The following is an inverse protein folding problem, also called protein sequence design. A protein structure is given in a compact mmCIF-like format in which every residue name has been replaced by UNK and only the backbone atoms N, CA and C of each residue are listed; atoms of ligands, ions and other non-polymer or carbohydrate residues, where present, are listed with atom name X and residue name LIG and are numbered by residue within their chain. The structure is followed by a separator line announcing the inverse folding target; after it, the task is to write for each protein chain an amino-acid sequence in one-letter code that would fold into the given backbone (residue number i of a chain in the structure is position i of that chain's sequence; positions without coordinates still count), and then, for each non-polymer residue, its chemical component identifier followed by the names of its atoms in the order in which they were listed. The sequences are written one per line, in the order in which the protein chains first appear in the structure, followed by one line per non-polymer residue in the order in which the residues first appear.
data_IF_157878965483
#
_entry.id   IF_157878965483
#
_cell.length_a   1.000
_cell.length_b   1.000
_cell.length_c   1.000
_cell.angle_alpha   90.00
_cell.angle_beta   90.00
_cell.angle_gamma   90.00
#
_symmetry.space_group_name_H-M   'P 1'
#
loop_
_entity.id
_entity.type
_entity.pdbx_description
1 polymer ?
#
# COMPACT_ATOMS: atom_id res chain seq x y z
N UNK A 1 -5.71 26.71 0.64
CA UNK A 1 -5.17 26.40 -1.27
C UNK A 1 -6.38 24.61 -1.20
N UNK A 2 -6.24 24.42 -2.59
CA UNK A 2 -7.24 23.09 -3.41
C UNK A 2 -6.54 21.94 -3.19
N UNK A 3 -7.13 21.29 -2.10
CA UNK A 3 -6.28 19.63 -1.51
C UNK A 3 -7.11 18.84 -2.86
N UNK A 4 -6.57 17.51 -2.07
CA UNK A 4 -7.33 16.44 -3.60
C UNK A 4 -7.66 15.17 -2.38
N UNK A 5 -8.33 14.78 -2.60
CA UNK A 5 -8.55 13.46 -2.13
C UNK A 5 -8.20 12.14 -2.49
N UNK A 6 -7.46 11.07 -1.66
CA UNK A 6 -6.16 10.08 -2.21
C UNK A 6 -7.77 9.02 -1.96
N UNK A 7 -7.98 8.02 -3.05
CA UNK A 7 -8.90 6.77 -2.01
C UNK A 7 -7.64 5.63 -2.39
N UNK A 8 -7.65 4.55 -1.16
CA UNK A 8 -7.44 3.40 -1.26
C UNK A 8 -8.68 2.00 -0.84
N UNK A 9 -9.50 1.38 -1.98
CA UNK A 9 -10.40 1.07 -1.94
C UNK A 9 -9.59 -0.31 -1.90
N UNK A 10 -9.84 -1.04 -0.79
CA UNK A 10 -9.38 -2.32 -0.72
C UNK A 10 -10.94 -3.50 -0.01
N UNK A 11 -10.74 -4.44 0.35
CA UNK A 11 -11.88 -5.31 0.53
C UNK A 11 -12.19 -5.18 2.23
N UNK A 12 -11.39 -5.06 3.00
CA UNK A 12 -11.84 -4.81 4.66
C UNK A 12 -12.31 -3.13 4.73
N UNK A 13 -11.79 -2.08 4.48
CA UNK A 13 -11.26 -0.68 4.65
C UNK A 13 -11.17 -0.28 3.37
N UNK A 14 -11.68 1.07 3.22
CA UNK A 14 -11.08 2.15 2.54
C UNK A 14 -10.21 3.08 3.45
N UNK A 15 -8.97 3.43 2.55
CA UNK A 15 -8.36 4.48 3.01
C UNK A 15 -8.39 5.96 2.31
N UNK A 16 -8.87 6.67 3.32
CA UNK A 16 -8.95 8.07 2.48
C UNK A 16 -7.73 9.10 3.13
N UNK A 17 -7.34 10.08 2.23
CA UNK A 17 -6.27 10.47 2.37
C UNK A 17 -6.44 11.93 2.01
N UNK A 18 -6.36 13.00 2.66
CA UNK A 18 -6.37 14.41 2.27
C UNK A 18 -5.16 14.80 1.51
N UNK A 19 -4.91 15.17 0.43
CA UNK A 19 -3.33 15.59 0.03
C UNK A 19 -3.20 17.15 -0.55
N UNK A 20 -2.30 17.86 -0.16
CA UNK A 20 -1.66 18.91 -0.10
C UNK A 20 -1.02 18.81 -1.47
N UNK A 21 -1.37 19.61 -2.97
CA UNK A 21 -0.23 19.18 -4.11
C UNK A 21 0.87 20.01 -4.06
N UNK A 22 0.49 21.54 -3.17
CA UNK A 22 1.38 22.63 -3.24
C UNK A 22 2.49 22.48 -2.42
N UNK A 23 1.91 21.79 -1.23
CA UNK A 23 3.41 22.18 -0.23
C UNK A 23 4.89 21.90 -0.95
N UNK A 24 5.84 22.98 -0.73
CA UNK A 24 7.33 22.79 -0.91
C UNK A 24 8.02 21.74 0.17
N UNK A 25 8.20 19.97 -0.23
CA UNK A 25 8.28 19.11 0.49
C UNK A 25 10.25 19.18 -0.02
N UNK A 26 10.90 19.63 -0.91
CA UNK A 26 12.02 19.70 -1.18
C UNK A 26 12.13 18.50 -2.59
N UNK A 27 10.98 17.36 -2.42
CA UNK A 27 10.81 16.46 -3.38
C UNK A 27 10.85 16.24 -4.74
N UNK A 28 10.93 15.51 -5.91
CA UNK A 28 11.27 15.76 -7.43
C UNK A 28 9.35 15.88 -7.47
N UNK A 29 8.54 15.43 -6.83
CA UNK A 29 7.29 15.59 -6.91
C UNK A 29 6.76 16.46 -5.40
N UNK A 30 6.77 17.82 -5.34
CA UNK A 30 5.75 18.32 -4.52
C UNK A 30 4.70 17.88 -3.81
N UNK A 31 4.40 18.27 -2.99
CA UNK A 31 3.11 17.91 -2.23
C UNK A 31 2.88 16.92 -0.91
N UNK A 32 2.09 17.19 0.24
CA UNK A 32 2.02 16.34 1.01
C UNK A 32 1.04 15.54 1.37
N UNK A 33 0.66 14.96 1.98
CA UNK A 33 -0.14 13.68 2.70
C UNK A 33 -0.46 14.40 3.82
N UNK A 34 -1.71 15.21 3.88
CA UNK A 34 -1.46 15.70 5.73
C UNK A 34 -2.82 15.07 6.04
N UNK A 35 -3.56 14.51 5.72
CA UNK A 35 -4.14 13.08 6.55
C UNK A 35 -4.30 11.72 5.97
N UNK A 36 -4.61 10.40 6.77
CA UNK A 36 -5.12 9.60 6.17
C UNK A 36 -5.67 8.93 7.47
N UNK A 37 -7.35 8.57 7.12
CA UNK A 37 -8.22 7.56 8.06
C UNK A 37 -8.39 6.45 6.97
N UNK A 38 -8.91 5.42 7.97
CA UNK A 38 -9.58 4.19 7.47
C UNK A 38 -11.00 3.96 7.70
N UNK A 39 -11.73 3.66 6.92
CA UNK A 39 -13.40 3.79 7.02
C UNK A 39 -13.59 2.22 6.56
N UNK A 40 -14.08 1.73 7.50
CA UNK A 40 -14.85 0.54 7.43
C UNK A 40 -16.25 0.37 7.46
N UNK A 41 -16.81 1.24 7.27
CA UNK A 41 -18.69 1.19 7.38
C UNK A 41 -19.19 2.82 6.76
N UNK A 42 -19.90 2.62 5.19
CA UNK A 42 -20.97 3.57 4.76
C UNK A 42 -20.59 4.93 5.61
N UNK A 43 -21.32 4.79 6.62
CA UNK A 43 -21.96 5.88 7.82
C UNK A 43 -20.75 6.76 8.02
N UNK A 44 -19.67 6.23 7.97
CA UNK A 44 -18.21 6.81 8.34
C UNK A 44 -17.94 7.77 7.53
N UNK A 45 -17.72 7.36 5.98
CA UNK A 45 -17.41 7.38 4.40
C UNK A 45 -18.40 8.90 4.24
N UNK A 46 -19.47 8.87 4.72
CA UNK A 46 -20.17 10.30 4.33
C UNK A 46 -19.60 11.53 5.46
N UNK A 47 -19.80 11.26 6.38
CA UNK A 47 -19.37 11.88 7.58
C UNK A 47 -17.80 12.39 7.24
N UNK A 48 -17.11 11.45 7.10
CA UNK A 48 -15.70 12.11 6.63
C UNK A 48 -15.37 12.85 6.24
N UNK A 49 -16.11 12.44 4.61
CA UNK A 49 -16.23 13.58 3.12
C UNK A 49 -16.93 14.77 3.49
N UNK A 50 -17.89 14.62 4.53
CA UNK A 50 -18.46 16.23 4.45
C UNK A 50 -18.07 16.92 5.24
N UNK A 51 -16.93 16.07 6.54
CA UNK A 51 -15.75 17.00 7.02
C UNK A 51 -14.98 17.72 6.59
N UNK A 52 -14.16 16.95 5.64
CA UNK A 52 -13.05 17.49 4.39
C UNK A 52 -13.69 18.20 3.83
N UNK A 53 -14.79 17.97 2.80
CA UNK A 53 -15.28 19.00 2.32
C UNK A 53 -16.03 20.45 2.66
N UNK A 54 -16.61 20.74 3.94
CA UNK A 54 -16.42 21.81 4.58
C UNK A 54 -15.62 22.65 4.86
N UNK A 55 -14.15 21.63 5.48
CA UNK A 55 -13.17 22.42 5.84
C UNK A 55 -12.25 22.94 4.70
N UNK A 56 -12.10 21.92 3.51
CA UNK A 56 -10.84 21.90 2.57
C UNK A 56 -11.91 22.58 1.26
N UNK A 57 -11.14 23.06 0.50
CA UNK A 57 -11.50 23.20 -1.21
C UNK A 57 -10.95 21.78 -1.58
N UNK A 58 -11.88 21.44 -2.22
CA UNK A 58 -11.32 19.67 -2.83
C UNK A 58 -11.61 20.43 -4.50
N UNK A 59 -10.53 19.88 -5.47
CA UNK A 59 -10.06 19.99 -6.88
C UNK A 59 -10.21 19.06 -7.58
N UNK A 60 -9.71 18.13 -7.09
CA UNK A 60 -9.52 16.67 -7.53
C UNK A 60 -9.76 15.53 -6.14
N UNK A 61 -10.41 14.42 -6.84
CA UNK A 61 -10.85 12.97 -6.29
C UNK A 61 -9.70 12.00 -7.50
N UNK A 62 -8.45 10.75 -6.83
CA UNK A 62 -8.25 10.26 -7.51
C UNK A 62 -8.60 8.61 -6.33
N UNK A 63 -8.62 7.73 -6.95
CA UNK A 63 -8.21 6.52 -6.33
C UNK A 63 -7.83 5.38 -7.32
N UNK A 64 -7.18 4.05 -6.38
CA UNK A 64 -7.42 2.71 -6.70
C UNK A 64 -8.43 1.84 -5.86
N UNK A 65 -9.17 0.75 -6.41
CA UNK A 65 -9.90 -0.26 -5.84
C UNK A 65 -9.29 -1.47 -6.50
N UNK A 66 -9.25 -2.67 -5.65
CA UNK A 66 -9.43 -4.04 -6.09
C UNK A 66 -11.30 -4.29 -5.80
N UNK A 67 -11.84 -3.91 -5.75
CA UNK A 67 -13.51 -3.92 -5.21
C UNK A 67 -14.25 -3.29 -6.01
N UNK A 68 -14.97 -3.48 -6.89
CA UNK A 68 -15.88 -3.13 -7.96
C UNK A 68 -16.87 -2.58 -7.27
N UNK A 69 -18.15 -3.14 -6.72
CA UNK A 69 -18.81 -2.60 -5.77
C UNK A 69 -18.95 -1.62 -4.70
N UNK A 70 -17.36 -1.57 -4.60
CA UNK A 70 -17.12 -0.46 -3.48
C UNK A 70 -16.66 0.77 -4.18
N UNK A 71 -16.48 0.42 -5.29
CA UNK A 71 -16.23 1.74 -6.74
C UNK A 71 -17.27 2.59 -6.79
N UNK A 72 -18.25 1.59 -7.17
CA UNK A 72 -19.62 2.60 -7.09
C UNK A 72 -20.13 3.86 -6.08
N UNK A 73 -20.01 2.95 -4.76
CA UNK A 73 -20.65 3.52 -3.56
C UNK A 73 -19.54 5.08 -3.50
N UNK A 74 -18.30 4.77 -3.07
CA UNK A 74 -17.29 5.89 -3.34
C UNK A 74 -17.96 7.11 -4.43
N UNK A 75 -17.79 6.44 -5.47
CA UNK A 75 -18.40 7.37 -6.71
C UNK A 75 -19.68 8.20 -5.89
N UNK A 76 -20.26 7.62 -5.87
CA UNK A 76 -21.77 8.11 -5.78
C UNK A 76 -21.78 9.18 -4.43
N UNK A 77 -20.75 8.99 -3.18
CA UNK A 77 -20.45 9.36 -1.98
C UNK A 77 -19.57 10.40 -2.43
N UNK A 78 -18.18 10.60 -3.40
CA UNK A 78 -17.94 11.92 -3.35
C UNK A 78 -18.68 12.68 -4.71
N UNK A 79 -19.55 12.29 -5.66
CA UNK A 79 -20.36 12.82 -6.14
C UNK A 79 -21.48 14.15 -5.76
N UNK A 80 -22.12 13.28 -4.48
CA UNK A 80 -22.78 13.95 -3.38
C UNK A 80 -21.68 15.01 -2.70
N UNK A 81 -20.78 14.92 -2.17
CA UNK A 81 -20.21 15.65 -0.97
C UNK A 81 -19.41 16.82 -1.98
N UNK A 82 -18.24 16.53 -2.69
CA UNK A 82 -17.27 17.21 -3.14
C UNK A 82 -18.15 17.64 -4.57
N UNK A 83 -19.15 16.93 -5.21
CA UNK A 83 -19.46 17.82 -6.90
C UNK A 83 -18.70 17.67 -7.52
N UNK A 84 -17.50 16.05 -7.53
CA UNK A 84 -16.66 15.76 -8.41
C UNK A 84 -16.75 14.49 -8.65
N UNK A 85 -16.01 14.07 -9.81
CA UNK A 85 -16.08 12.65 -9.81
C UNK A 85 -14.46 11.90 -9.55
N UNK A 86 -14.25 10.63 -9.27
CA UNK A 86 -12.95 10.51 -9.20
C UNK A 86 -12.40 9.62 -10.22
N UNK A 87 -11.24 10.24 -10.23
CA UNK A 87 -10.18 9.79 -11.70
C UNK A 87 -9.71 8.01 -10.28
N UNK A 88 -9.97 7.05 -11.59
CA UNK A 88 -9.40 5.73 -11.14
C UNK A 88 -8.46 5.62 -11.87
N UNK A 89 -7.30 4.79 -10.99
CA UNK A 89 -5.88 4.45 -11.86
C UNK A 89 -6.11 3.11 -12.18
N UNK A 90 -5.52 2.43 -12.73
CA UNK A 90 -5.27 0.63 -13.53
C UNK A 90 -3.66 0.89 -14.57
N UNK A 91 -3.64 -0.14 -15.01
CA UNK A 91 -2.43 -0.58 -15.95
C UNK A 91 -2.66 -0.06 -17.23
N UNK A 92 -3.63 0.64 -17.68
CA UNK A 92 -3.61 1.60 -18.73
C UNK A 92 -3.43 3.08 -18.55
N UNK A 93 -3.06 3.38 -17.04
CA UNK A 93 -2.71 4.27 -16.67
C UNK A 93 -1.66 4.88 -17.41
N UNK A 94 -1.15 6.37 -17.38
CA UNK A 94 0.36 6.85 -17.60
C UNK A 94 1.32 6.10 -16.21
N UNK A 95 2.03 4.98 -16.54
CA UNK A 95 2.67 4.71 -15.29
C UNK A 95 3.96 5.35 -15.65
N UNK A 96 4.76 5.41 -14.27
CA UNK A 96 6.46 5.84 -14.72
C UNK A 96 7.53 4.84 -14.80
N UNK A 97 6.59 3.62 -15.30
CA UNK A 97 7.48 2.29 -15.80
C UNK A 97 7.15 1.85 -16.79
N UNK A 98 7.72 0.71 -17.37
CA UNK A 98 7.10 -0.10 -18.55
C UNK A 98 6.47 -1.65 -17.21
N UNK A 99 5.25 -1.67 -18.05
CA UNK A 99 4.71 -2.67 -17.50
C UNK A 99 4.78 -4.16 -18.44
N UNK A 100 6.30 -5.04 -17.55
CA UNK A 100 6.20 -6.36 -18.16
C UNK A 100 5.67 -7.15 -18.26
N UNK A 101 4.45 -7.33 -17.31
CA UNK A 101 3.75 -8.00 -16.09
C UNK A 101 2.77 -8.61 -17.38
N UNK A 102 2.83 -10.21 -17.46
CA UNK A 102 2.25 -11.19 -18.59
C UNK A 102 0.44 -10.83 -18.59
N UNK A 103 -0.43 -10.57 -18.00
CA UNK A 103 -1.05 -10.48 -17.32
C UNK A 103 -1.64 -9.34 -16.48
N UNK A 104 -1.56 -7.61 -17.15
CA UNK A 104 -1.58 -6.53 -17.22
C UNK A 104 -2.91 -6.54 -16.12
N UNK A 105 -4.40 -6.84 -16.55
CA UNK A 105 -5.41 -6.81 -16.54
C UNK A 105 -6.22 -7.27 -15.31
N UNK A 106 -5.01 -8.39 -14.50
CA UNK A 106 -5.33 -9.00 -13.54
C UNK A 106 -4.12 -8.40 -12.63
N UNK A 107 -3.70 -7.75 -12.66
CA UNK A 107 -2.87 -6.91 -11.38
C UNK A 107 -3.82 -5.89 -10.25
N UNK A 108 -3.74 -6.14 -9.08
CA UNK A 108 -4.22 -5.47 -8.15
C UNK A 108 -4.06 -3.65 -8.67
N UNK A 109 -5.10 -2.80 -8.60
CA UNK A 109 -4.74 -1.49 -8.96
C UNK A 109 -4.21 -0.92 -7.87
N UNK A 110 -4.20 -1.32 -6.74
CA UNK A 110 -3.00 -0.61 -5.41
C UNK A 110 -1.57 -1.39 -5.58
N UNK A 111 -1.52 -2.20 -5.92
CA UNK A 111 -0.08 -2.79 -6.19
C UNK A 111 0.55 -2.22 -7.39
N UNK A 112 -0.33 -1.42 -8.54
CA UNK A 112 0.20 -0.29 -9.77
C UNK A 112 0.30 1.18 -8.84
N UNK A 113 -0.47 1.48 -8.43
CA UNK A 113 0.21 2.51 -7.00
C UNK A 113 1.14 2.44 -6.16
N UNK A 114 1.36 1.47 -5.65
CA UNK A 114 2.73 1.16 -5.07
C UNK A 114 3.67 0.67 -5.42
N UNK A 115 3.89 0.79 -6.57
CA UNK A 115 5.14 0.30 -7.10
C UNK A 115 5.33 1.69 -7.78
N UNK A 116 4.38 2.40 -8.31
CA UNK A 116 4.28 3.86 -8.93
C UNK A 116 5.09 4.73 -8.10
N UNK A 117 4.89 5.07 -6.87
CA UNK A 117 5.06 5.44 -5.50
C UNK A 117 6.89 5.34 -5.47
N UNK A 118 6.95 3.76 -5.50
CA UNK A 118 8.09 3.12 -4.85
C UNK A 118 8.96 3.86 -5.99
N UNK A 119 8.94 3.03 -7.43
CA UNK A 119 9.67 3.50 -8.23
C UNK A 119 10.45 4.89 -8.32
N UNK A 120 9.19 6.05 -8.26
CA UNK A 120 9.09 7.47 -8.61
C UNK A 120 9.97 7.96 -7.20
N UNK A 121 9.43 7.36 -6.06
CA UNK A 121 10.32 7.83 -5.24
C UNK A 121 11.74 7.71 -4.63
N UNK A 122 11.68 6.55 -4.82
CA UNK A 122 12.81 5.54 -4.35
C UNK A 122 13.63 4.87 -5.44
N UNK A 123 13.10 4.30 -6.81
CA UNK A 123 13.88 4.05 -7.73
C UNK A 123 14.59 4.88 -8.35
N UNK A 124 13.81 5.69 -9.13
CA UNK A 124 14.05 6.45 -10.18
C UNK A 124 15.11 7.54 -10.42
N UNK A 125 15.98 7.95 -9.08
CA UNK A 125 16.75 8.52 -8.31
C UNK A 125 18.11 7.98 -8.33
N UNK A 126 18.63 7.04 -9.25
CA UNK A 126 19.55 6.48 -8.88
C UNK A 126 20.21 5.00 -9.75
N UNK A 127 20.97 4.45 -9.68
CA UNK A 127 21.11 3.19 -10.77
C UNK A 127 20.81 2.33 -9.93
N UNK A 128 19.87 2.09 -9.45
CA UNK A 128 18.98 1.15 -8.40
C UNK A 128 17.69 0.97 -8.91
N UNK A 129 17.30 -0.51 -8.52
CA UNK A 129 15.56 -0.91 -8.87
C UNK A 129 15.33 -0.60 -7.43
N UNK A 130 13.77 -0.98 -7.15
CA UNK A 130 13.43 -1.20 -5.87
C UNK A 130 12.72 -1.91 -5.81
N UNK A 131 12.06 -2.94 -4.58
CA UNK A 131 11.15 -3.87 -4.29
C UNK A 131 10.63 -2.77 -3.39
N UNK A 132 9.42 -2.94 -3.42
CA UNK A 132 8.13 -2.15 -2.41
C UNK A 132 7.31 -3.47 -1.64
N UNK A 133 7.77 -3.85 -0.27
CA UNK A 133 6.94 -4.50 0.31
C UNK A 133 5.75 -4.02 1.10
N UNK A 134 4.37 -4.47 0.60
CA UNK A 134 2.90 -3.93 1.33
C UNK A 134 2.80 -5.05 1.79
N UNK A 135 2.66 -5.08 3.33
CA UNK A 135 2.86 -5.71 4.68
C UNK A 135 1.03 -5.47 4.70
N UNK A 136 0.10 -5.58 4.36
CA UNK A 136 -1.19 -5.81 4.93
C UNK A 136 -1.69 -6.94 5.28
N UNK A 137 -2.95 -7.03 4.57
CA UNK A 137 -3.99 -8.56 4.66
C UNK A 137 -2.75 -9.51 3.77
N UNK A 138 -2.48 -9.27 2.47
CA UNK A 138 -1.68 -10.09 2.06
C UNK A 138 -0.58 -9.14 2.04
N UNK A 139 1.06 -10.05 1.86
CA UNK A 139 2.35 -9.47 1.75
C UNK A 139 2.52 -9.66 0.07
N UNK A 140 2.51 -8.18 -0.08
CA UNK A 140 2.94 -8.11 -1.74
C UNK A 140 4.52 -7.92 -1.63
N UNK A 141 4.84 -8.27 -2.89
CA UNK A 141 6.54 -7.33 -3.27
C UNK A 141 6.44 -7.29 -5.07
N UNK A 142 6.33 -6.17 -4.80
CA UNK A 142 6.84 -5.04 -6.25
C UNK A 142 7.93 -4.51 -6.53
N UNK A 143 8.22 -5.06 -7.82
CA UNK A 143 9.65 -5.46 -8.04
C UNK A 143 9.29 -3.75 -9.49
N UNK A 144 10.64 -3.52 -9.19
CA UNK A 144 10.73 -2.39 -10.42
C UNK A 144 12.55 -2.05 -10.82
N UNK A 145 12.78 -2.82 -11.94
CA UNK A 145 14.32 -2.69 -12.04
C UNK A 145 15.06 -1.57 -12.24
N UNK A 146 16.11 -0.84 -12.36
CA UNK A 146 17.17 -0.01 -12.37
C UNK A 146 16.79 0.04 -13.94
N UNK A 147 15.86 -0.77 -14.87
CA UNK A 147 15.71 -0.27 -16.20
C UNK A 147 14.43 0.74 -16.20
N UNK A 148 13.72 0.55 -15.17
CA UNK A 148 12.36 1.09 -15.07
C UNK A 148 11.08 0.13 -15.55
N UNK A 149 11.57 -1.29 -15.56
CA UNK A 149 10.31 -2.38 -15.56
C UNK A 149 10.14 -2.97 -14.53
N UNK A 150 8.62 -3.14 -14.60
CA UNK A 150 7.87 -3.72 -13.36
C UNK A 150 7.98 -5.40 -14.69
N UNK A 151 8.88 -6.21 -13.94
CA UNK A 151 8.17 -7.94 -14.68
C UNK A 151 7.12 -8.44 -13.85
N UNK A 152 6.83 -7.85 -12.89
CA UNK A 152 5.78 -8.55 -11.65
C UNK A 152 6.14 -8.47 -10.28
N UNK A 153 5.79 -9.05 -9.59
CA UNK A 153 5.71 -9.19 -8.04
C UNK A 153 4.79 -10.88 -7.74
N UNK A 154 5.54 -10.25 -5.90
CA UNK A 154 5.51 -11.64 -5.05
C UNK A 154 4.33 -11.82 -4.40
N UNK A 155 3.04 -12.66 -4.04
CA UNK A 155 2.00 -12.39 -3.23
C UNK A 155 2.45 -13.45 -2.14
N UNK A 156 2.16 -13.16 -1.04
CA UNK A 156 2.04 -14.31 0.28
C UNK A 156 1.30 -13.51 1.23
N UNK A 157 0.99 -14.82 2.22
CA UNK A 157 -0.04 -14.50 3.27
C UNK A 157 0.42 -13.34 4.17
N UNK A 158 -0.01 -12.59 4.60
CA UNK A 158 0.24 -11.46 5.60
C UNK A 158 -0.10 -12.44 6.99
N UNK A 159 -0.10 -12.11 8.29
CA UNK A 159 -0.15 -12.09 9.48
C UNK A 159 -1.32 -12.48 10.06
N UNK A 160 -2.44 -11.93 9.73
CA UNK A 160 -3.88 -11.87 10.00
C UNK A 160 -4.13 -13.01 9.30
N UNK A 161 -4.05 -13.37 8.37
CA UNK A 161 -4.82 -14.93 7.01
C UNK A 161 -3.30 -15.88 7.88
N UNK A 162 -2.43 -15.64 8.01
CA UNK A 162 -1.59 -16.94 8.70
C UNK A 162 -1.99 -17.59 9.45
N UNK A 163 -2.78 -16.19 10.69
CA UNK A 163 -3.28 -16.77 12.48
C UNK A 163 -4.44 -17.26 11.61
N UNK A 164 -5.26 -16.64 10.89
CA UNK A 164 -6.61 -16.94 10.93
C UNK A 164 -6.68 -18.91 10.40
N UNK A 165 -5.75 -18.94 9.85
CA UNK A 165 -5.38 -20.38 8.56
C UNK A 165 -4.90 -21.09 10.01
N UNK A 166 -4.02 -20.79 11.23
CA UNK A 166 -3.93 -22.14 12.42
C UNK A 166 -5.49 -21.94 13.42
N UNK A 167 -5.67 -21.27 13.33
CA UNK A 167 -6.89 -21.16 14.52
C UNK A 167 -8.23 -21.90 13.51
N UNK A 168 -8.23 -22.51 12.28
CA UNK A 168 -9.58 -22.42 12.07
C UNK A 168 -9.28 -24.11 10.81
N UNK A 169 -7.85 -24.13 10.84
CA UNK A 169 -7.50 -25.00 10.51
C UNK A 169 -6.69 -26.40 11.41
N UNK A 170 -7.08 -25.94 12.60
CA UNK A 170 -6.24 -27.11 13.80
C UNK A 170 -7.44 -27.15 14.66
N UNK A 171 -7.42 -28.49 15.52
CA UNK A 171 -8.79 -28.93 16.37
C UNK A 171 -7.94 -27.95 17.83
N UNK A 172 -6.91 -27.69 17.85
CA UNK A 172 -6.86 -26.82 19.36
C UNK A 172 -6.02 -25.93 19.76
N UNK A 173 -5.84 -24.65 18.66
CA UNK A 173 -4.88 -23.19 18.65
C UNK A 173 -6.20 -22.84 18.41
N UNK A 174 -5.77 -21.72 19.23
CA UNK A 174 -7.02 -20.72 20.00
C UNK A 174 -6.45 -19.65 18.93
N UNK A 175 -7.89 -19.26 18.32
CA UNK A 175 -7.87 -17.54 17.68
C UNK A 175 -7.16 -16.19 18.67
N UNK A 176 -5.76 -15.46 18.25
CA UNK A 176 -4.80 -15.36 19.26
C UNK A 176 -4.76 -13.55 18.42
N UNK A 177 -4.80 -12.79 19.64
CA UNK A 177 -4.66 -11.19 19.10
C UNK A 177 -3.00 -11.70 18.43
N UNK A 178 -2.74 -10.54 17.22
CA UNK A 178 -1.17 -10.33 16.89
C UNK A 178 -0.47 -9.10 17.47
N UNK A 179 0.11 -9.69 18.36
CA UNK A 179 0.94 -8.11 18.83
C UNK A 179 2.71 -8.35 18.82
N UNK A 180 3.63 -7.59 18.77
CA UNK A 180 4.97 -8.37 18.31
C UNK A 180 5.33 -8.37 19.56
N UNK A 181 6.00 -9.64 19.22
CA UNK A 181 6.46 -10.53 20.30
C UNK A 181 7.60 -10.00 21.41
N UNK A 182 7.74 -10.32 22.69
CA UNK A 182 8.81 -9.77 23.66
C UNK A 182 10.35 -10.71 22.62
N UNK A 183 10.04 -11.68 22.53
CA UNK A 183 11.15 -13.02 21.96
C UNK A 183 10.41 -13.77 21.33
N UNK A 184 11.21 -14.54 20.72
CA UNK A 184 11.30 -15.24 19.76
C UNK A 184 11.11 -16.67 19.91
N UNK A 185 10.81 -17.70 21.39
CA UNK A 185 10.45 -18.45 22.11
C UNK A 185 9.38 -18.20 22.77
N UNK A 186 8.07 -18.74 22.21
CA UNK A 186 6.79 -18.37 23.04
C UNK A 186 7.07 -19.50 24.33
N UNK A 187 6.22 -19.30 25.31
CA UNK A 187 6.39 -19.87 26.83
C UNK A 187 4.48 -20.37 27.07
N UNK A 188 3.56 -19.91 25.83
CA UNK A 188 2.35 -20.27 25.94
C UNK A 188 2.25 -20.93 24.62
N UNK A 189 1.04 -20.80 24.16
CA UNK A 189 0.58 -21.48 23.05
C UNK A 189 0.46 -20.33 22.35
N UNK A 190 -0.49 -19.27 22.90
CA UNK A 190 -0.41 -17.45 22.32
C UNK A 190 0.79 -17.51 22.06
N UNK A 191 1.96 -17.01 22.73
CA UNK A 191 3.11 -16.71 22.40
C UNK A 191 4.21 -17.76 21.24
N UNK A 192 3.75 -18.39 21.20
CA UNK A 192 4.44 -19.64 20.61
C UNK A 192 3.35 -19.60 18.91
N UNK A 193 1.98 -19.24 18.61
CA UNK A 193 0.87 -18.44 17.60
C UNK A 193 1.70 -17.38 16.84
N UNK A 194 2.26 -16.21 18.01
CA UNK A 194 2.77 -15.01 18.16
C UNK A 194 3.95 -15.22 17.26
N UNK A 195 5.01 -15.59 17.87
CA UNK A 195 6.25 -15.76 17.84
C UNK A 195 6.18 -16.51 16.16
N UNK A 196 5.71 -17.55 15.89
CA UNK A 196 6.33 -18.12 14.64
C UNK A 196 5.36 -17.79 13.32
N UNK A 197 4.31 -16.62 13.87
CA UNK A 197 3.23 -15.65 12.70
C UNK A 197 4.47 -14.16 12.53
N UNK A 198 4.80 -13.81 13.33
CA UNK A 198 5.41 -12.49 13.39
C UNK A 198 6.49 -12.85 12.91
N UNK A 199 7.54 -13.60 13.23
CA UNK A 199 9.22 -14.14 13.10
C UNK A 199 9.07 -14.43 12.01
N UNK A 200 8.42 -15.49 11.51
CA UNK A 200 8.00 -15.60 10.37
C UNK A 200 7.35 -15.45 9.00
N UNK A 201 6.89 -13.91 9.24
CA UNK A 201 6.48 -13.08 8.12
C UNK A 201 8.08 -12.30 8.06
N UNK A 202 8.77 -11.67 9.24
CA UNK A 202 10.13 -11.17 8.83
C UNK A 202 11.26 -12.22 8.26
N UNK A 203 11.00 -13.27 8.85
CA UNK A 203 11.94 -14.42 7.84
C UNK A 203 11.68 -14.57 6.58
N UNK A 204 10.18 -14.67 5.88
CA UNK A 204 10.22 -14.65 4.98
C UNK A 204 10.31 -13.70 4.26
N UNK A 205 10.14 -12.62 5.23
CA UNK A 205 10.37 -10.91 3.75
C UNK A 205 11.94 -10.94 3.83
N UNK A 206 12.48 -10.93 4.76
CA UNK A 206 14.22 -10.71 4.39
C UNK A 206 14.76 -11.98 3.46
N UNK A 207 14.19 -13.33 3.86
CA UNK A 207 14.28 -14.35 2.87
C UNK A 207 14.11 -13.80 1.25
N UNK A 208 13.18 -13.80 0.94
CA UNK A 208 12.74 -13.05 -0.39
C UNK A 208 13.28 -11.84 -0.97
N UNK A 209 13.38 -10.91 -0.17
CA UNK A 209 13.92 -9.85 -0.52
C UNK A 209 15.48 -10.18 -0.82
N UNK A 210 16.25 -10.61 -0.11
CA UNK A 210 17.84 -11.47 -0.24
C UNK A 210 18.08 -12.56 -1.67
N UNK A 211 17.01 -13.27 -1.66
CA UNK A 211 17.12 -13.87 -3.07
C UNK A 211 16.53 -13.06 -4.43
N UNK A 212 15.86 -11.73 -4.26
CA UNK A 212 15.85 -11.18 -5.22
C UNK A 212 16.58 -10.50 -5.66
N UNK A 213 17.27 -9.47 -4.60
CA UNK A 213 18.60 -9.29 -4.49
C UNK A 213 19.57 -10.02 -5.68
N UNK A 214 19.86 -11.10 -4.43
CA UNK A 214 20.99 -11.87 -5.00
C UNK A 214 20.78 -12.29 -6.91
N UNK A 215 19.58 -12.46 -7.56
CA UNK A 215 19.27 -12.79 -8.90
C UNK A 215 19.19 -11.32 -9.33
N UNK A 216 19.28 -10.24 -9.32
CA UNK A 216 19.44 -8.79 -9.38
C UNK A 216 20.65 -9.16 -10.28
N UNK A 217 20.95 -7.68 -11.34
CA UNK A 217 22.51 -7.49 -11.84
C UNK A 217 22.47 -6.14 -11.36
N UNK A 218 21.64 -5.31 -10.25
CA UNK A 218 21.84 -4.22 -10.45
C UNK A 218 21.67 -3.96 -8.71
N UNK A 219 22.06 -3.09 -7.91
CA UNK A 219 21.00 -3.02 -6.21
C UNK A 219 19.91 -2.68 -6.46
N UNK A 220 18.91 -3.22 -5.56
CA UNK A 220 17.05 -2.86 -4.92
C UNK A 220 17.43 -2.42 -3.53
N UNK A 221 16.68 -1.41 -3.82
CA UNK A 221 16.58 -0.59 -2.35
C UNK A 221 15.14 -0.85 -2.04
N UNK A 222 14.90 -1.21 -1.00
CA UNK A 222 13.97 -2.09 -0.47
C UNK A 222 13.67 -1.32 0.55
N UNK A 223 11.93 -0.93 0.10
CA UNK A 223 10.77 0.20 1.07
C UNK A 223 9.82 -0.80 1.19
N UNK A 224 9.71 -0.64 2.47
CA UNK A 224 8.62 -1.51 3.56
C UNK A 224 7.14 -0.63 3.94
N UNK A 225 5.98 -0.82 3.78
CA UNK A 225 4.73 0.23 3.39
C UNK A 225 3.68 -1.10 4.77
N UNK A 226 2.48 -0.39 4.23
CA UNK A 226 1.21 -1.19 4.88
C UNK A 226 1.55 -1.84 6.86
N UNK A 227 0.43 -2.34 7.39
CA UNK A 227 0.00 -2.31 8.44
C UNK A 227 1.11 -2.79 9.40
N UNK A 228 1.99 -3.81 9.17
CA UNK A 228 3.07 -4.18 9.49
C UNK A 228 4.29 -3.79 9.22
N UNK A 229 4.49 -2.49 8.40
CA UNK A 229 5.77 -1.81 7.81
C UNK A 229 6.87 -1.65 8.70
N UNK A 230 5.75 -0.34 9.61
CA UNK A 230 7.12 -0.09 10.34
C UNK A 230 7.65 -0.88 11.61
N UNK A 231 6.95 -2.32 12.17
CA UNK A 231 7.62 -3.39 12.86
C UNK A 231 8.25 -4.23 11.93
N UNK A 232 8.52 -4.48 10.29
CA UNK A 232 9.19 -4.84 9.56
C UNK A 232 10.40 -4.48 9.58
N UNK A 233 10.43 -2.31 8.88
CA UNK A 233 11.42 -1.67 9.00
C UNK A 233 12.63 -1.53 10.84
N UNK A 234 11.76 -1.51 11.80
CA UNK A 234 12.37 -1.86 12.81
C UNK A 234 13.17 -3.12 12.73
N UNK A 235 12.65 -4.20 12.68
CA UNK A 235 13.66 -5.24 12.68
C UNK A 235 14.46 -5.93 11.69
N UNK A 236 14.21 -5.23 10.59
CA UNK A 236 14.86 -5.40 9.86
C UNK A 236 16.10 -4.30 8.65
N UNK A 237 15.91 -2.79 9.02
CA UNK A 237 16.81 -1.84 8.99
C UNK A 237 16.25 -1.27 7.40
N UNK A 238 15.07 -1.52 6.65
CA UNK A 238 14.73 -1.29 5.68
C UNK A 238 13.80 -0.01 5.50
N UNK A 239 13.46 0.68 4.41
CA UNK A 239 12.58 2.08 4.75
C UNK A 239 11.54 1.52 4.80
N UNK A 240 10.99 2.29 6.13
CA UNK A 240 9.50 3.03 5.86
C UNK A 240 8.83 4.06 5.37
N UNK A 241 7.80 3.34 4.75
CA UNK A 241 7.02 4.45 4.33
C UNK A 241 5.56 4.11 4.29
N UNK A 242 5.03 5.34 5.10
CA UNK A 242 3.28 5.20 5.15
C UNK A 242 2.79 5.68 3.95
N UNK A 243 1.29 5.33 4.12
CA UNK A 243 0.39 5.21 3.04
C UNK A 243 0.97 5.42 2.21
N UNK A 244 1.86 4.40 1.27
CA UNK A 244 2.76 4.85 -0.17
C UNK A 244 1.68 4.57 -1.03
N UNK A 245 0.32 3.64 -1.15
CA UNK A 245 -1.18 3.32 -1.89
C UNK A 245 -1.16 5.04 -2.25
N UNK A 246 -1.58 5.64 -0.79
CA UNK A 246 -1.79 7.04 -1.48
C UNK A 246 -1.40 8.14 -1.56
N UNK A 247 0.02 7.62 -1.71
CA UNK A 247 0.69 8.36 -2.55
C UNK A 247 1.23 8.11 -3.67
N UNK A 248 1.27 6.86 -3.92
CA UNK A 248 1.08 6.52 -5.41
C UNK A 248 -0.26 6.68 -6.37
N UNK A 249 -1.70 7.00 -5.61
CA UNK A 249 -2.29 8.30 -6.31
C UNK A 249 -2.07 9.18 -6.86
N UNK A 250 -1.42 9.97 -5.82
CA UNK A 250 -1.28 11.22 -5.84
C UNK A 250 -0.08 11.57 -7.36
N UNK A 251 0.58 10.41 -6.99
CA UNK A 251 2.02 10.62 -8.70
C UNK A 251 1.44 10.39 -10.04
N UNK A 252 0.19 9.34 -9.69
CA UNK A 252 -0.20 8.57 -10.76
C UNK A 252 -1.32 10.20 -11.35
N UNK A 253 -1.84 10.45 -10.29
CA UNK A 253 -2.56 11.86 -10.61
C UNK A 253 -2.11 12.83 -11.62
N UNK A 254 -0.71 13.31 -10.81
CA UNK A 254 0.29 13.93 -11.55
C UNK A 254 0.44 14.00 -13.02
N UNK A 255 0.77 12.88 -12.98
CA UNK A 255 1.54 12.13 -14.32
C UNK A 255 0.37 12.01 -15.40
N UNK A 256 -1.20 11.97 -15.17
CA UNK A 256 -2.21 12.23 -15.92
C UNK A 256 -2.81 13.41 -16.51
N UNK A 257 -2.02 14.40 -15.43
CA UNK A 257 -2.76 16.17 -15.88
C UNK A 257 -1.63 16.44 -16.97
N UNK A 258 -0.71 15.94 -17.67
CA UNK A 258 0.58 16.33 -18.70
C UNK A 258 0.13 15.16 -20.29
#
# INVERSE_FOLDING_TARGET
MSMWILLDIGNSSTKVGLFDPTAETGATLPGELISSTRIEHTTDARNHLAEICGSERISRVGGVSVVPSRMQFWSEMVRRQAKLDIEFFDETSSLPFSLDYQTPETMGNDRIAVASAGWHRYGSLGHHGVIVVDAGTAINFEIVTSQGRYPGGIITAGPGLMRDALGSGTAQLPQVQLVPPDGRIGRSTEEAIQSGVMFGMLDKVQGMVRHLQAESDMPLEVVVTGGWGSWISFESGYFFEDNLVLKGVSDLMRLSAN
#
